data_IF_372710545395
#
_entry.id   IF_372710545395
#
_cell.length_a   1.000
_cell.length_b   1.000
_cell.length_c   1.000
_cell.angle_alpha   90.00
_cell.angle_beta   90.00
_cell.angle_gamma   90.00
#
_symmetry.space_group_name_H-M   'P 1'
#
loop_
_entity.id
_entity.type
_entity.pdbx_description
1 polymer ?
#
# COMPACT_ATOMS: atom_id res chain seq x y z
N UNK A 1 1.20 2.81 -27.20
CA UNK A 1 2.39 3.13 -26.38
C UNK A 1 1.53 3.98 -24.96
N UNK A 2 1.42 2.85 -24.26
CA UNK A 2 1.30 3.73 -22.58
C UNK A 2 2.47 4.23 -22.10
N UNK A 3 2.25 5.46 -21.82
CA UNK A 3 3.38 6.51 -21.09
C UNK A 3 3.22 6.08 -19.85
N UNK A 4 5.01 5.78 -19.75
CA UNK A 4 4.89 5.08 -18.37
C UNK A 4 5.66 6.61 -17.46
N UNK A 5 4.87 7.74 -17.31
CA UNK A 5 5.08 8.54 -17.10
C UNK A 5 4.73 8.87 -15.79
N UNK A 6 4.21 8.09 -15.14
CA UNK A 6 3.10 8.32 -14.12
C UNK A 6 3.77 7.27 -12.57
N UNK A 7 4.96 7.34 -12.28
CA UNK A 7 5.96 7.00 -11.83
C UNK A 7 5.81 7.42 -9.99
N UNK A 8 5.03 7.02 -9.07
CA UNK A 8 5.21 7.65 -7.79
C UNK A 8 5.80 6.49 -6.79
N UNK A 9 6.64 7.59 -6.12
CA UNK A 9 7.17 7.08 -4.98
C UNK A 9 6.22 7.19 -3.78
N UNK A 10 6.06 6.37 -2.92
CA UNK A 10 5.39 6.31 -1.67
C UNK A 10 6.38 6.35 -0.98
N UNK A 11 6.78 7.06 0.35
CA UNK A 11 7.77 7.33 1.91
C UNK A 11 6.57 6.83 2.68
N UNK A 12 6.97 5.74 3.05
CA UNK A 12 6.11 5.04 4.39
C UNK A 12 6.95 5.61 5.28
N UNK A 13 6.42 5.91 7.09
CA UNK A 13 6.82 6.53 8.62
C UNK A 13 7.96 5.35 8.19
N UNK A 14 8.76 6.32 9.24
CA UNK A 14 9.97 4.97 9.37
C UNK A 14 11.10 4.59 8.55
N UNK A 15 11.81 5.55 7.69
CA UNK A 15 12.81 5.35 6.75
C UNK A 15 12.19 4.57 5.39
N UNK A 16 11.04 4.14 5.04
CA UNK A 16 10.56 3.07 4.19
C UNK A 16 10.42 4.21 2.63
N UNK A 17 11.14 3.95 1.55
CA UNK A 17 11.06 4.36 0.54
C UNK A 17 10.35 3.25 -0.55
N UNK A 18 9.45 3.59 -0.94
CA UNK A 18 9.37 2.34 -1.90
C UNK A 18 8.26 2.89 -3.73
N UNK A 19 8.84 2.26 -4.35
CA UNK A 19 8.48 2.97 -5.99
C UNK A 19 7.25 2.05 -6.49
N UNK A 20 6.16 2.33 -6.41
CA UNK A 20 4.88 1.76 -6.84
C UNK A 20 4.54 2.37 -8.73
N UNK A 21 4.06 1.38 -9.34
CA UNK A 21 3.56 1.67 -10.60
C UNK A 21 2.56 0.80 -10.75
N UNK A 22 1.33 1.88 -10.55
CA UNK A 22 0.15 1.63 -10.39
C UNK A 22 -0.10 1.73 -11.90
N UNK A 23 -1.20 1.00 -12.81
CA UNK A 23 -1.76 1.63 -13.88
C UNK A 23 -2.74 2.25 -14.22
N UNK A 24 -3.37 2.33 -12.94
CA UNK A 24 -5.09 2.76 -12.66
C UNK A 24 -4.82 4.50 -12.82
N UNK A 25 -5.74 5.01 -13.50
CA UNK A 25 -6.27 6.27 -13.72
C UNK A 25 -7.03 7.52 -12.60
N UNK A 26 -6.77 7.20 -11.51
CA UNK A 26 -7.34 8.14 -10.28
C UNK A 26 -6.22 9.03 -10.27
N UNK A 27 -4.97 9.26 -10.30
CA UNK A 27 -3.91 10.10 -9.48
C UNK A 27 -3.61 11.03 -10.97
N UNK A 28 -3.68 10.25 -11.95
CA UNK A 28 -3.39 11.25 -13.69
C UNK A 28 -4.50 12.60 -13.44
N UNK A 29 -5.90 12.30 -13.04
CA UNK A 29 -6.99 13.22 -12.75
C UNK A 29 -6.43 14.98 -11.70
N UNK A 30 -5.96 14.23 -10.67
CA UNK A 30 -5.61 15.02 -10.09
C UNK A 30 -4.02 16.34 -10.44
N UNK A 31 -3.26 15.36 -10.81
CA UNK A 31 -2.34 16.33 -11.85
C UNK A 31 -2.78 16.59 -12.97
N UNK A 32 -3.89 15.81 -14.14
CA UNK A 32 -3.90 16.60 -15.45
C UNK A 32 -5.17 18.00 -14.67
N UNK A 33 -5.67 17.93 -13.44
CA UNK A 33 -6.34 19.46 -13.46
C UNK A 33 -5.45 20.64 -12.82
N UNK A 34 -4.42 20.51 -12.30
CA UNK A 34 -3.66 20.96 -11.82
C UNK A 34 -2.14 21.83 -13.37
N UNK A 35 -2.14 20.27 -14.40
CA UNK A 35 -1.64 20.86 -15.70
C UNK A 35 -2.78 22.54 -16.05
N UNK A 36 -3.35 22.19 -15.83
CA UNK A 36 -4.69 22.61 -16.44
C UNK A 36 -4.78 24.32 -15.79
N UNK A 37 -4.55 24.60 -14.57
CA UNK A 37 -4.17 25.66 -13.89
C UNK A 37 -3.33 26.29 -14.39
N UNK A 38 -1.78 25.76 -14.57
CA UNK A 38 -0.56 27.05 -14.50
C UNK A 38 -0.53 27.28 -16.26
N UNK A 39 -1.36 27.35 -16.79
CA UNK A 39 -1.64 27.87 -18.42
C UNK A 39 -2.52 28.93 -17.90
N UNK A 40 -1.90 30.47 -17.15
CA UNK A 40 -3.05 31.69 -17.53
C UNK A 40 -2.51 32.57 -18.38
N UNK A 41 -3.44 33.33 -19.36
CA UNK A 41 -3.36 34.16 -20.12
C UNK A 41 -2.41 34.50 -20.95
N UNK A 42 -2.12 34.58 -22.10
CA UNK A 42 -2.14 35.52 -23.21
C UNK A 42 -2.90 34.95 -24.90
N UNK A 43 -4.37 35.93 -24.60
CA UNK A 43 -4.60 36.03 -25.98
C UNK A 43 -6.45 36.48 -26.11
N UNK A 44 -6.53 37.87 -26.32
CA UNK A 44 -7.92 38.33 -26.38
C UNK A 44 -8.75 38.42 -27.96
N UNK A 45 -10.02 38.63 -27.87
CA UNK A 45 -10.79 38.19 -27.94
C UNK A 45 -11.05 38.08 -29.51
N UNK A 46 -11.76 36.85 -29.55
CA UNK A 46 -12.39 36.76 -31.18
C UNK A 46 -13.87 35.74 -31.04
N UNK A 47 -14.83 36.35 -32.00
CA UNK A 47 -15.97 36.19 -31.45
C UNK A 47 -16.05 34.96 -32.17
N UNK A 48 -17.50 34.09 -32.00
CA UNK A 48 -18.16 33.11 -33.13
C UNK A 48 -19.07 32.51 -31.95
N UNK A 49 -20.44 33.42 -32.69
CA UNK A 49 -22.00 32.45 -31.72
C UNK A 49 -21.71 31.16 -31.96
N UNK A 50 -23.18 30.19 -32.11
CA UNK A 50 -23.34 28.91 -32.25
C UNK A 50 -24.47 28.87 -31.37
N UNK A 51 -25.53 28.80 -31.24
CA UNK A 51 -26.77 28.00 -30.65
C UNK A 51 -26.95 26.91 -30.70
N UNK A 52 -27.56 25.95 -29.39
CA UNK A 52 -27.68 24.46 -29.48
C UNK A 52 -28.92 24.18 -28.45
N UNK A 53 -30.00 24.48 -28.53
CA UNK A 53 -31.10 24.14 -27.72
C UNK A 53 -31.66 22.91 -27.26
N UNK A 54 -31.64 22.12 -26.12
CA UNK A 54 -32.30 20.89 -26.29
C UNK A 54 -32.78 20.67 -25.20
N UNK A 55 -34.14 20.44 -24.45
CA UNK A 55 -34.80 20.55 -23.51
C UNK A 55 -35.00 19.35 -22.89
N UNK A 56 -35.13 18.92 -21.52
CA UNK A 56 -35.67 17.84 -21.09
C UNK A 56 -35.79 18.02 -19.38
N UNK A 57 -37.08 17.96 -19.17
CA UNK A 57 -37.71 18.66 -17.97
C UNK A 57 -38.08 17.10 -17.06
N UNK A 58 -37.56 17.13 -15.26
CA UNK A 58 -37.99 16.06 -14.27
C UNK A 58 -38.52 16.76 -13.20
N UNK A 59 -39.47 17.02 -12.90
CA UNK A 59 -39.41 17.63 -11.84
C UNK A 59 -40.43 16.93 -10.76
N UNK A 60 -39.70 16.45 -9.30
CA UNK A 60 -39.68 16.04 -8.11
C UNK A 60 -39.91 16.84 -7.10
N UNK A 61 -40.92 17.45 -6.46
CA UNK A 61 -40.74 18.34 -5.81
C UNK A 61 -40.55 16.89 -4.05
N UNK A 62 -40.17 17.68 -3.65
CA UNK A 62 -40.23 17.13 -1.80
C UNK A 62 -39.71 18.05 -0.87
N UNK A 63 -40.96 18.85 -0.28
CA UNK A 63 -40.94 19.49 0.77
C UNK A 63 -40.07 19.01 2.25
N UNK A 64 -39.07 19.37 2.59
CA UNK A 64 -38.88 19.00 4.34
C UNK A 64 -37.97 19.85 5.11
N UNK A 65 -38.83 20.64 5.47
CA UNK A 65 -37.81 21.65 6.59
C UNK A 65 -37.46 20.91 7.65
N UNK A 66 -36.24 21.51 7.90
CA UNK A 66 -35.17 21.02 8.91
C UNK A 66 -34.30 21.92 9.60
N UNK A 67 -34.65 22.94 10.63
CA UNK A 67 -33.81 23.78 10.81
C UNK A 67 -32.64 23.53 11.75
N UNK A 68 -31.58 23.93 11.53
CA UNK A 68 -30.57 24.77 12.47
C UNK A 68 -29.63 23.81 13.35
N UNK A 69 -28.25 23.44 12.82
CA UNK A 69 -27.44 24.14 13.77
C UNK A 69 -26.13 24.34 13.63
N UNK A 70 -25.80 25.34 13.30
CA UNK A 70 -24.26 25.75 13.63
C UNK A 70 -22.96 25.55 13.30
N UNK A 71 -22.44 25.88 12.18
CA UNK A 71 -21.52 26.20 11.34
C UNK A 71 -20.92 27.23 11.87
N UNK A 72 -19.26 26.51 12.91
CA UNK A 72 -18.53 27.50 13.29
C UNK A 72 -17.37 28.29 11.92
N UNK A 73 -17.71 29.59 11.46
CA UNK A 73 -16.67 30.25 10.64
C UNK A 73 -15.12 29.68 11.17
N UNK A 74 -14.52 29.66 10.38
CA UNK A 74 -12.65 29.76 10.89
C UNK A 74 -12.52 30.93 10.36
N UNK A 75 -11.45 31.54 11.61
CA UNK A 75 -11.27 32.59 11.20
C UNK A 75 -10.05 33.09 10.34
N UNK A 76 -10.49 33.89 9.56
CA UNK A 76 -9.12 34.05 7.98
C UNK A 76 -8.77 34.91 8.40
N UNK A 77 -7.24 34.43 8.86
CA UNK A 77 -5.74 34.96 9.56
C UNK A 77 -5.47 35.73 7.93
N UNK A 78 -5.46 36.79 7.82
CA UNK A 78 -4.32 37.56 6.78
C UNK A 78 -3.57 38.72 7.73
N UNK A 79 -2.10 37.75 8.08
CA UNK A 79 -1.06 38.80 8.03
C UNK A 79 0.16 38.60 7.31
N UNK A 80 1.03 39.68 7.68
CA UNK A 80 1.83 40.35 6.39
C UNK A 80 2.91 39.24 6.58
N UNK A 81 3.43 38.66 5.60
CA UNK A 81 5.00 38.27 5.15
C UNK A 81 5.90 39.32 4.60
N UNK A 82 6.54 40.15 5.32
CA UNK A 82 7.68 40.75 4.76
C UNK A 82 8.46 41.12 6.14
N UNK A 83 9.84 40.47 5.64
CA UNK A 83 11.15 40.43 6.52
C UNK A 83 11.50 39.70 7.64
N UNK A 84 11.53 38.42 6.91
CA UNK A 84 12.59 37.77 8.22
C UNK A 84 12.90 36.67 7.48
N UNK A 85 13.64 37.04 6.24
CA UNK A 85 14.47 35.02 5.53
C UNK A 85 15.78 35.81 5.56
N UNK A 86 16.30 36.62 6.11
CA UNK A 86 17.79 36.76 6.42
C UNK A 86 18.50 36.35 7.71
N UNK A 87 17.63 36.01 8.85
CA UNK A 87 18.09 35.29 10.12
C UNK A 87 18.38 33.94 10.33
N UNK A 88 17.11 33.26 9.32
CA UNK A 88 17.36 31.67 10.25
C UNK A 88 18.08 30.55 9.24
N UNK A 89 18.67 31.18 8.19
CA UNK A 89 19.88 30.14 7.37
C UNK A 89 21.04 29.93 8.19
N UNK A 90 21.32 31.00 9.18
CA UNK A 90 22.97 30.70 10.04
C UNK A 90 22.39 29.85 11.37
N UNK A 91 21.33 30.07 11.65
CA UNK A 91 20.59 29.35 13.28
C UNK A 91 20.50 27.89 12.64
N UNK A 92 20.24 27.64 11.18
CA UNK A 92 20.27 26.41 11.01
C UNK A 92 21.27 25.44 10.78
N UNK A 93 22.40 25.95 10.75
CA UNK A 93 23.60 25.04 10.11
C UNK A 93 24.79 25.15 11.91
N UNK A 94 24.05 25.39 12.77
CA UNK A 94 25.08 25.35 13.96
C UNK A 94 24.51 24.09 15.03
N UNK A 95 23.26 23.65 14.77
CA UNK A 95 23.04 22.66 15.62
C UNK A 95 22.49 21.39 15.59
N UNK A 96 22.76 20.81 14.25
CA UNK A 96 22.24 19.67 13.63
C UNK A 96 23.88 19.28 14.01
N UNK A 97 24.35 18.36 15.20
CA UNK A 97 24.75 17.60 15.76
C UNK A 97 24.53 16.47 14.86
N UNK A 98 25.55 15.65 14.25
CA UNK A 98 26.01 14.95 13.03
C UNK A 98 24.76 13.58 13.29
N UNK A 99 24.89 13.09 14.71
CA UNK A 99 24.51 12.21 15.06
C UNK A 99 23.03 12.07 15.81
N UNK A 100 22.11 12.87 16.32
CA UNK A 100 21.55 12.63 16.89
C UNK A 100 20.22 11.47 16.13
N UNK A 101 20.31 10.35 17.33
CA UNK A 101 19.22 9.63 16.74
C UNK A 101 17.77 9.67 17.06
N UNK A 102 17.56 10.15 15.41
CA UNK A 102 16.34 10.34 15.14
C UNK A 102 15.01 9.05 15.47
N UNK A 103 14.24 9.42 17.20
CA UNK A 103 13.69 8.64 17.28
C UNK A 103 12.14 8.59 16.17
N UNK A 104 11.82 7.32 15.40
CA UNK A 104 10.98 7.55 14.63
C UNK A 104 9.75 7.03 15.21
N UNK A 105 8.28 7.32 14.86
CA UNK A 105 6.91 6.86 15.71
C UNK A 105 7.18 5.37 14.90
N UNK A 106 6.76 4.58 15.85
CA UNK A 106 7.23 3.28 15.79
C UNK A 106 5.80 2.91 16.56
N UNK A 107 4.63 2.53 16.04
CA UNK A 107 3.35 2.43 16.19
C UNK A 107 3.34 0.50 15.89
N UNK A 108 3.18 -0.05 17.12
CA UNK A 108 3.41 -1.45 17.04
C UNK A 108 1.72 -1.75 16.43
N UNK A 109 1.82 -1.95 15.23
CA UNK A 109 0.45 -2.26 14.39
C UNK A 109 -0.03 -3.90 15.15
N UNK A 110 -1.32 -3.64 15.48
CA UNK A 110 -1.87 -4.46 16.20
C UNK A 110 -1.91 -5.81 15.03
N UNK A 111 -1.39 -7.25 15.78
CA UNK A 111 -1.20 -8.54 14.74
C UNK A 111 -2.61 -8.39 14.14
N UNK A 112 -2.29 -8.83 12.97
CA UNK A 112 -3.76 -9.21 11.93
C UNK A 112 -4.74 -10.41 12.71
N UNK A 113 -5.77 -9.79 12.72
CA UNK A 113 -7.07 -11.80 12.90
C UNK A 113 -6.81 -12.68 11.86
N UNK A 114 -6.16 -12.35 10.92
CA UNK A 114 -5.68 -12.85 9.89
C UNK A 114 -4.68 -13.98 10.53
N UNK A 115 -5.17 -15.13 11.14
CA UNK A 115 -3.93 -15.94 11.83
C UNK A 115 -3.21 -17.06 10.84
N UNK A 116 -3.79 -17.09 9.52
CA UNK A 116 -2.80 -18.42 8.55
C UNK A 116 -3.56 -17.85 7.17
N UNK A 117 -2.31 -17.09 6.77
CA UNK A 117 -2.12 -16.82 4.83
C UNK A 117 -1.11 -17.90 4.95
N UNK A 118 -1.87 -18.24 3.28
CA UNK A 118 -0.72 -18.67 2.33
C UNK A 118 -0.12 -18.22 1.72
N UNK A 119 1.75 -18.49 1.79
CA UNK A 119 2.78 -17.55 0.94
C UNK A 119 2.67 -17.75 -0.28
N UNK A 120 2.61 -16.16 -0.77
CA UNK A 120 3.50 -16.73 -2.48
C UNK A 120 4.14 -17.27 -2.70
N UNK A 121 4.23 -17.52 -3.81
CA UNK A 121 5.18 -18.02 -5.12
C UNK A 121 6.37 -17.25 -4.91
N UNK A 122 7.82 -17.65 -4.60
CA UNK A 122 8.57 -17.04 -4.24
C UNK A 122 9.70 -17.56 -5.29
N UNK A 123 10.53 -16.61 -6.25
CA UNK A 123 11.66 -16.81 -7.06
C UNK A 123 12.94 -15.91 -6.70
N UNK A 124 13.98 -16.13 -6.81
CA UNK A 124 15.21 -15.47 -6.56
C UNK A 124 15.81 -15.30 -7.74
N UNK A 125 15.47 -13.50 -8.20
CA UNK A 125 15.94 -13.25 -9.60
C UNK A 125 17.36 -13.09 -9.88
N UNK A 126 17.89 -13.50 -8.97
CA UNK A 126 19.54 -13.97 -9.23
C UNK A 126 19.70 -15.38 -9.72
N UNK A 127 19.16 -16.16 -9.77
CA UNK A 127 18.84 -17.53 -10.15
C UNK A 127 18.13 -16.92 -11.45
N UNK A 128 18.79 -17.57 -12.88
CA UNK A 128 18.43 -17.66 -14.37
C UNK A 128 17.17 -19.00 -13.93
N UNK A 129 16.89 -19.77 -13.65
CA UNK A 129 16.50 -20.90 -13.94
C UNK A 129 14.85 -19.75 -13.09
N UNK A 130 14.65 -19.57 -11.70
CA UNK A 130 13.90 -19.18 -11.26
C UNK A 130 13.29 -17.76 -12.04
N UNK A 131 13.93 -17.04 -12.56
CA UNK A 131 14.08 -15.53 -13.10
C UNK A 131 13.09 -15.82 -14.18
N UNK A 132 13.20 -17.43 -15.34
CA UNK A 132 12.88 -17.57 -16.14
C UNK A 132 11.30 -18.47 -15.89
N UNK A 133 11.35 -18.89 -14.73
CA UNK A 133 9.96 -19.02 -14.60
C UNK A 133 8.97 -18.15 -13.83
N UNK A 134 10.01 -17.51 -13.19
CA UNK A 134 8.81 -16.26 -12.35
C UNK A 134 8.68 -15.77 -13.86
N UNK A 135 8.96 -15.09 -15.10
CA UNK A 135 8.96 -14.53 -16.48
C UNK A 135 7.37 -15.67 -16.72
N UNK A 136 7.34 -16.49 -17.00
CA UNK A 136 6.33 -17.46 -17.38
C UNK A 136 5.60 -17.42 -16.57
N UNK A 137 5.06 -17.15 -15.35
CA UNK A 137 3.93 -16.93 -14.28
C UNK A 137 3.26 -15.68 -14.55
N UNK A 138 4.10 -14.67 -14.53
CA UNK A 138 4.33 -13.25 -14.67
C UNK A 138 3.32 -13.12 -16.12
N UNK A 139 3.74 -13.48 -17.21
CA UNK A 139 2.57 -13.77 -18.07
C UNK A 139 1.70 -14.44 -18.04
N UNK A 140 1.17 -15.12 -17.22
CA UNK A 140 -0.36 -15.73 -17.05
C UNK A 140 -1.08 -14.69 -16.35
N UNK A 141 -0.26 -13.41 -15.94
CA UNK A 141 -1.27 -12.67 -14.70
C UNK A 141 -2.16 -13.78 -14.13
N UNK A 142 -2.14 -14.73 -13.24
CA UNK A 142 -3.07 -15.50 -12.46
C UNK A 142 -3.21 -15.52 -11.25
N UNK A 143 -1.91 -15.20 -10.72
CA UNK A 143 -1.94 -14.96 -8.96
C UNK A 143 -0.15 -14.04 -8.86
N UNK A 144 -0.50 -13.36 -7.25
CA UNK A 144 0.71 -12.87 -6.80
C UNK A 144 2.16 -13.56 -7.02
N UNK A 145 3.09 -12.97 -6.95
CA UNK A 145 4.54 -13.27 -7.14
C UNK A 145 5.40 -12.11 -6.56
N UNK A 146 6.25 -13.18 -5.49
CA UNK A 146 7.82 -12.27 -4.65
C UNK A 146 8.72 -12.64 -5.39
N UNK A 147 9.11 -11.65 -6.19
CA UNK A 147 10.46 -11.43 -6.86
C UNK A 147 11.52 -10.96 -6.30
N UNK A 148 12.20 -12.45 -5.03
CA UNK A 148 13.35 -11.66 -4.47
C UNK A 148 14.65 -11.50 -5.28
N UNK A 149 15.24 -9.93 -4.41
CA UNK A 149 16.60 -9.72 -4.75
C UNK A 149 16.32 -8.80 -6.53
N UNK A 150 14.82 -8.76 -6.92
CA UNK A 150 14.49 -8.08 -8.34
C UNK A 150 15.60 -6.86 -8.81
N UNK A 151 15.60 -6.18 -7.64
CA UNK A 151 16.53 -4.69 -7.37
C UNK A 151 17.54 -4.75 -7.00
N UNK A 152 18.36 -5.78 -6.66
CA UNK A 152 19.69 -5.58 -6.05
C UNK A 152 20.72 -4.59 -6.42
N UNK A 153 20.46 -4.13 -8.10
CA UNK A 153 21.70 -4.11 -8.82
C UNK A 153 21.05 -1.92 -8.41
N UNK A 154 19.72 -2.08 -7.97
CA UNK A 154 19.42 -0.36 -8.17
C UNK A 154 20.84 0.27 -7.18
N UNK A 155 21.16 1.56 -7.70
CA UNK A 155 21.31 2.33 -6.31
C UNK A 155 20.81 2.74 -5.27
N UNK A 156 19.20 3.29 -5.82
CA UNK A 156 18.69 3.73 -4.71
C UNK A 156 18.59 2.62 -3.27
N UNK A 157 18.73 1.53 -3.28
CA UNK A 157 19.22 0.62 -2.15
C UNK A 157 19.98 0.87 -1.47
N UNK A 158 21.05 2.30 -1.71
CA UNK A 158 22.15 2.75 -1.09
C UNK A 158 22.10 3.67 -0.99
N UNK A 159 21.66 4.68 -1.20
CA UNK A 159 21.25 6.16 -1.72
C UNK A 159 19.79 6.74 -1.02
N UNK A 160 19.02 5.81 -1.24
CA UNK A 160 17.55 6.67 -0.50
C UNK A 160 17.38 6.31 0.43
N UNK A 161 17.62 7.18 1.26
CA UNK A 161 17.19 7.93 2.63
C UNK A 161 16.60 9.14 3.26
N UNK A 162 16.15 9.31 4.35
CA UNK A 162 15.32 10.33 4.65
C UNK A 162 15.79 11.74 4.55
N UNK A 163 17.60 11.84 4.68
CA UNK A 163 18.22 13.31 4.50
C UNK A 163 17.90 12.87 2.53
N UNK A 164 17.90 12.12 1.97
CA UNK A 164 17.93 12.54 0.81
C UNK A 164 16.55 12.90 0.08
N UNK A 165 15.35 12.18 0.89
CA UNK A 165 13.90 12.92 0.46
C UNK A 165 13.82 14.24 0.92
N UNK A 166 14.68 14.78 2.20
CA UNK A 166 14.50 16.01 2.49
C UNK A 166 14.98 17.19 1.52
N UNK A 167 16.32 16.43 1.19
CA UNK A 167 17.09 17.44 0.25
C UNK A 167 16.33 18.12 -1.24
N UNK A 168 16.20 16.44 -1.55
CA UNK A 168 15.51 16.53 -3.01
C UNK A 168 14.04 16.36 -3.03
N UNK A 169 13.64 16.50 -2.20
CA UNK A 169 11.60 16.13 -2.87
C UNK A 169 11.46 17.68 -2.26
N UNK A 170 11.54 19.14 -3.38
CA UNK A 170 11.03 20.11 -2.96
C UNK A 170 9.65 20.31 -2.43
N UNK A 171 8.69 20.00 -3.34
CA UNK A 171 6.93 19.80 -2.87
C UNK A 171 6.97 18.34 -3.59
N UNK A 172 5.59 17.88 -2.33
CA UNK A 172 5.28 16.69 -2.64
C UNK A 172 3.75 16.66 -2.08
N UNK A 173 2.65 15.63 -2.59
CA UNK A 173 1.46 15.56 -2.02
C UNK A 173 1.44 14.72 -0.98
N UNK A 174 1.19 15.04 0.21
CA UNK A 174 1.15 13.86 1.39
C UNK A 174 -0.30 13.59 1.76
N UNK A 175 -0.33 12.66 2.31
CA UNK A 175 -1.84 12.37 2.66
C UNK A 175 -1.36 12.48 4.29
N UNK A 176 -2.20 12.75 4.87
CA UNK A 176 -2.39 13.32 6.51
C UNK A 176 -3.66 12.15 7.34
N UNK A 177 -3.72 11.58 8.07
CA UNK A 177 -4.52 10.82 8.77
C UNK A 177 -4.54 10.84 10.37
N UNK A 178 -5.44 10.74 11.21
CA UNK A 178 -5.44 10.82 12.33
C UNK A 178 -4.49 9.26 13.46
N UNK A 179 -4.39 8.39 12.34
CA UNK A 179 -3.45 7.06 13.05
C UNK A 179 -2.58 6.85 12.01
N UNK A 180 -2.45 5.77 12.16
CA UNK A 180 -1.25 4.95 11.59
C UNK A 180 -2.15 4.24 10.53
N UNK A 181 -2.90 3.82 10.54
CA UNK A 181 -4.19 3.42 9.59
C UNK A 181 -4.68 4.44 8.16
N UNK A 182 -3.74 4.75 7.19
CA UNK A 182 -3.81 5.93 6.55
C UNK A 182 -4.85 5.09 4.94
N UNK A 183 -5.77 5.67 5.34
CA UNK A 183 -6.49 5.40 4.21
C UNK A 183 -7.20 6.46 3.57
N UNK A 184 -6.88 5.82 1.93
CA UNK A 184 -7.11 6.79 0.68
C UNK A 184 -8.70 7.10 0.59
N UNK A 185 -8.67 7.79 0.76
CA UNK A 185 -10.55 8.23 0.04
C UNK A 185 -10.12 9.36 -1.54
N UNK A 186 -11.08 9.49 -2.44
CA UNK A 186 -11.68 10.46 -3.14
C UNK A 186 -11.76 11.78 -2.74
N UNK A 187 -10.92 12.54 -2.35
CA UNK A 187 -10.91 13.90 -2.09
C UNK A 187 -11.63 14.97 -2.77
N UNK A 188 -12.17 15.04 -4.27
CA UNK A 188 -12.94 15.78 -4.72
C UNK A 188 -14.24 15.02 -5.16
N UNK A 189 -14.86 13.83 -4.25
CA UNK A 189 -16.04 13.45 -3.88
C UNK A 189 -17.22 14.51 -3.12
N UNK A 190 -17.91 14.85 -4.24
CA UNK A 190 -19.03 15.60 -4.19
C UNK A 190 -19.18 15.42 -2.08
N UNK A 191 -19.87 14.81 -1.63
CA UNK A 191 -19.82 14.10 -0.24
C UNK A 191 -18.81 14.60 0.36
N UNK A 192 -17.90 14.67 0.12
CA UNK A 192 -16.23 15.47 1.20
C UNK A 192 -16.83 16.90 0.66
N UNK A 193 -16.85 17.51 0.00
CA UNK A 193 -17.57 18.76 -0.62
C UNK A 193 -18.85 19.74 -0.10
N UNK A 194 -19.53 19.12 0.02
CA UNK A 194 -20.95 19.12 0.69
C UNK A 194 -20.74 19.03 2.32
N UNK A 195 -19.23 18.39 2.89
CA UNK A 195 -19.89 18.02 4.76
C UNK A 195 -20.21 17.10 4.62
N UNK A 196 -21.08 15.94 4.08
CA UNK A 196 -21.65 15.21 4.13
C UNK A 196 -21.18 13.58 4.92
N UNK A 197 -19.81 13.85 4.48
CA UNK A 197 -18.78 12.44 4.72
C UNK A 197 -17.26 13.34 5.34
N UNK A 198 -17.05 12.90 6.23
CA UNK A 198 -15.69 13.48 7.21
C UNK A 198 -14.86 12.46 6.66
N UNK A 199 -13.57 12.69 5.58
CA UNK A 199 -12.97 11.87 5.12
C UNK A 199 -11.57 11.10 5.86
N UNK A 200 -11.35 10.40 5.83
CA UNK A 200 -10.40 10.07 6.80
C UNK A 200 -9.21 9.97 6.75
N UNK A 201 -8.33 10.42 5.45
CA UNK A 201 -7.15 11.46 5.51
C UNK A 201 -7.84 12.24 4.40
N UNK A 202 -6.67 13.37 4.96
CA UNK A 202 -6.80 14.52 3.80
C UNK A 202 -5.37 14.58 2.90
N UNK A 203 -5.57 15.35 1.81
CA UNK A 203 -4.14 15.93 1.49
C UNK A 203 -3.92 17.25 1.84
N UNK A 204 -2.62 17.26 2.06
CA UNK A 204 -1.36 18.39 1.86
C UNK A 204 -0.15 18.11 0.95
N UNK A 205 0.11 19.56 0.68
CA UNK A 205 1.28 19.66 -0.18
C UNK A 205 2.31 20.41 1.02
N UNK A 206 3.52 19.79 0.91
CA UNK A 206 4.63 20.00 1.40
C UNK A 206 5.82 19.91 1.10
N UNK A 207 7.17 20.34 1.41
CA UNK A 207 8.58 19.76 1.13
C UNK A 207 8.77 18.45 2.12
N UNK A 208 9.97 18.12 1.32
CA UNK A 208 10.36 16.60 1.52
C UNK A 208 10.82 17.13 3.26
N UNK A 209 11.40 18.32 3.48
CA UNK A 209 11.93 18.53 4.57
C UNK A 209 10.51 18.99 5.95
N UNK A 210 9.57 19.29 5.76
CA UNK A 210 8.98 19.43 6.30
C UNK A 210 7.97 18.26 6.63
N UNK A 211 7.58 17.38 5.36
CA UNK A 211 7.11 15.91 5.31
C UNK A 211 8.26 15.10 6.58
N UNK A 212 9.83 15.36 6.51
CA UNK A 212 11.01 14.18 6.88
C UNK A 212 10.94 14.81 8.70
N UNK A 213 10.03 16.24 9.04
CA UNK A 213 10.17 16.69 10.13
C UNK A 213 8.92 16.13 10.90
N UNK A 214 7.62 16.02 10.26
CA UNK A 214 6.34 15.87 11.09
C UNK A 214 6.34 13.63 11.08
N UNK A 215 7.45 13.00 10.43
CA UNK A 215 7.16 11.69 10.47
C UNK A 215 8.38 11.61 11.71
N UNK A 216 8.75 12.50 12.85
CA UNK A 216 9.53 12.43 13.93
C UNK A 216 8.54 12.14 14.71
N UNK A 217 9.39 11.55 16.53
CA UNK A 217 7.55 11.53 17.36
C UNK A 217 7.45 12.61 18.00
N UNK A 218 8.67 13.96 17.84
CA UNK A 218 7.91 15.47 18.34
C UNK A 218 7.33 15.84 17.29
N UNK A 219 7.34 15.14 15.48
CA UNK A 219 7.00 16.14 14.82
C UNK A 219 8.14 17.26 14.11
N UNK A 220 9.48 17.25 14.59
CA UNK A 220 10.56 18.25 14.91
C UNK A 220 9.47 19.78 15.46
N UNK A 221 8.34 19.92 16.46
CA UNK A 221 8.04 21.00 17.32
C UNK A 221 6.70 21.14 15.93
N UNK A 222 6.58 21.12 15.01
CA UNK A 222 5.51 21.21 14.32
C UNK A 222 3.42 21.63 14.54
N UNK A 223 2.76 21.91 14.28
CA UNK A 223 1.79 22.08 14.74
C UNK A 223 0.79 20.77 13.75
N UNK A 224 0.01 20.10 14.18
CA UNK A 224 -1.05 19.48 13.64
C UNK A 224 -1.82 19.87 12.71
N UNK A 225 -1.77 19.60 11.26
CA UNK A 225 -2.59 19.85 9.90
C UNK A 225 -3.82 19.71 10.20
N UNK A 226 -5.14 19.11 10.40
CA UNK A 226 -6.23 18.86 9.88
C UNK A 226 -6.47 17.84 11.32
N UNK A 227 -5.80 17.14 11.77
CA UNK A 227 -6.65 16.48 13.14
C UNK A 227 -5.61 16.68 14.15
N UNK A 228 -5.57 16.09 15.09
CA UNK A 228 -5.11 15.82 16.62
C UNK A 228 -3.44 15.82 16.73
N UNK A 229 -3.27 15.85 17.80
CA UNK A 229 -1.97 15.12 18.16
C UNK A 229 -1.21 13.79 17.90
N UNK A 230 -2.06 12.84 17.07
CA UNK A 230 -1.92 11.66 16.87
C UNK A 230 -1.75 11.53 14.87
N UNK A 231 -1.59 12.49 14.34
CA UNK A 231 -1.26 12.60 12.84
C UNK A 231 -0.26 11.94 12.35
N UNK A 232 -0.27 11.26 11.51
CA UNK A 232 0.39 10.35 10.63
C UNK A 232 0.46 10.88 9.22
N UNK A 233 1.62 10.65 8.41
CA UNK A 233 1.29 11.19 7.49
C UNK A 233 2.25 10.44 6.33
N UNK A 234 2.05 10.23 5.22
CA UNK A 234 2.25 9.48 3.78
C UNK A 234 2.42 10.26 2.72
N UNK A 235 3.87 9.87 2.58
CA UNK A 235 4.43 10.73 0.99
C UNK A 235 3.95 10.08 0.14
N UNK A 236 2.97 10.68 -0.88
CA UNK A 236 2.56 10.12 -2.23
C UNK A 236 2.80 11.02 -3.45
N UNK A 237 4.04 11.01 -3.79
CA UNK A 237 4.48 12.23 -4.41
C UNK A 237 5.49 11.66 -6.08
N UNK A 238 6.17 12.05 -7.40
CA UNK A 238 6.68 11.95 -8.19
C UNK A 238 7.73 11.79 -7.80
N UNK A 239 8.92 11.46 -7.56
CA UNK A 239 10.36 11.27 -7.03
C UNK A 239 11.14 12.18 -8.53
N UNK A 240 11.71 12.81 -7.65
CA UNK A 240 12.68 13.95 -8.87
C UNK A 240 13.77 13.04 -9.90
N UNK A 241 13.68 13.06 -10.93
CA UNK A 241 14.88 12.75 -11.96
C UNK A 241 16.36 12.18 -11.51
N UNK A 242 16.49 13.02 -10.59
CA UNK A 242 17.64 12.63 -9.72
C UNK A 242 17.89 11.57 -9.44
N UNK A 243 16.61 10.77 -8.49
CA UNK A 243 15.97 9.56 -7.72
C UNK A 243 15.90 8.61 -8.72
N UNK A 244 15.32 9.07 -9.75
CA UNK A 244 14.40 8.17 -10.42
C UNK A 244 15.17 7.64 -11.04
N UNK A 245 16.48 7.99 -11.50
CA UNK A 245 18.15 7.71 -12.40
C UNK A 245 18.29 6.36 -11.51
N UNK A 246 18.66 6.64 -9.91
CA UNK A 246 18.76 5.24 -9.39
C UNK A 246 18.08 4.06 -9.45
N UNK A 247 16.95 4.23 -9.79
CA UNK A 247 16.27 2.77 -9.48
C UNK A 247 15.13 2.57 -10.80
N UNK A 248 16.32 2.29 -11.88
CA UNK A 248 15.90 1.91 -13.51
C UNK A 248 15.02 0.83 -13.28
N UNK A 249 13.70 1.17 -14.16
CA UNK A 249 12.93 -0.18 -14.07
C UNK A 249 13.94 -1.24 -15.30
N UNK A 250 13.82 -2.06 -14.29
CA UNK A 250 14.37 -3.54 -15.17
C UNK A 250 13.96 -3.51 -16.16
N UNK A 251 14.42 -3.91 -17.61
CA UNK A 251 14.03 -4.39 -19.03
C UNK A 251 13.22 -5.21 -19.07
N UNK A 252 12.95 -6.24 -18.22
CA UNK A 252 12.06 -7.42 -18.36
C UNK A 252 10.66 -7.16 -17.73
N UNK A 253 10.92 -5.94 -17.21
CA UNK A 253 9.42 -5.35 -17.07
C UNK A 253 9.01 -4.57 -18.00
N UNK A 254 10.18 -3.89 -18.70
CA UNK A 254 8.81 -3.06 -19.92
C UNK A 254 8.57 -4.41 -20.93
N UNK A 255 9.12 -5.41 -20.73
CA UNK A 255 8.22 -6.94 -21.91
C UNK A 255 7.49 -7.60 -21.18
N UNK A 256 7.20 -6.92 -19.38
CA UNK A 256 6.41 -7.89 -18.63
C UNK A 256 4.93 -6.98 -18.16
N UNK A 257 4.91 -5.47 -17.97
CA UNK A 257 4.39 -4.48 -17.39
C UNK A 257 3.57 -4.00 -18.40
N UNK A 258 3.99 -3.90 -19.79
CA UNK A 258 2.72 -3.25 -20.58
C UNK A 258 1.49 -4.27 -21.08
N UNK A 259 1.70 -5.75 -20.92
CA UNK A 259 0.65 -6.35 -21.43
C UNK A 259 -0.29 -6.93 -20.17
N UNK A 260 1.05 -7.48 -19.20
CA UNK A 260 0.23 -7.84 -17.67
C UNK A 260 -1.10 -6.98 -17.43
N UNK A 261 -1.17 -5.92 -17.05
CA UNK A 261 -2.76 -4.84 -16.83
C UNK A 261 -2.63 -5.36 -14.92
N UNK A 262 -1.35 -5.73 -14.33
CA UNK A 262 -0.96 -5.96 -13.17
C UNK A 262 -0.37 -5.14 -11.97
N UNK A 263 -0.13 -4.89 -10.95
CA UNK A 263 0.55 -3.82 -10.67
C UNK A 263 1.85 -4.15 -10.20
N UNK A 264 3.28 -3.50 -10.03
CA UNK A 264 3.71 -4.19 -9.92
C UNK A 264 4.47 -3.13 -7.95
N UNK A 265 4.70 -3.36 -7.29
CA UNK A 265 5.60 -2.19 -6.05
C UNK A 265 7.35 -3.23 -5.82
N UNK A 266 7.59 -1.93 -5.71
CA UNK A 266 9.08 -2.35 -5.88
C UNK A 266 9.52 -1.61 -3.98
N UNK A 267 10.20 -2.53 -3.48
CA UNK A 267 10.70 -1.98 -1.72
C UNK A 267 12.46 -1.68 -1.96
N UNK A 268 12.54 -0.79 -1.30
CA UNK A 268 14.23 -0.14 -1.12
C UNK A 268 14.32 0.03 0.06
N UNK A 269 13.72 0.05 1.14
CA UNK A 269 13.85 0.25 2.36
C UNK A 269 13.09 -0.36 3.13
N UNK A 270 13.29 -1.33 4.81
CA UNK A 270 12.62 -1.79 5.43
C UNK A 270 11.96 -2.54 5.40
N UNK A 271 10.75 -3.62 5.65
CA UNK A 271 10.27 -4.55 5.68
C UNK A 271 8.57 -4.17 5.01
N UNK A 272 7.86 -5.01 5.15
CA UNK A 272 6.68 -5.01 4.04
C UNK A 272 5.87 -6.52 4.45
N UNK A 273 5.00 -6.61 5.28
CA UNK A 273 3.95 -7.34 5.35
C UNK A 273 2.79 -7.06 4.30
N UNK A 274 2.24 -7.97 3.16
CA UNK A 274 1.15 -7.46 2.34
C UNK A 274 0.40 -9.08 2.52
N UNK A 275 -1.06 -8.24 1.97
CA UNK A 275 -2.12 -9.73 2.44
C UNK A 275 -2.62 -9.52 1.17
N UNK A 276 -2.95 -10.15 0.45
CA UNK A 276 -3.15 -10.49 -0.96
C UNK A 276 -4.77 -11.34 -1.27
N UNK A 277 -5.71 -10.92 -2.48
CA UNK A 277 -6.98 -11.82 -2.28
C UNK A 277 -7.23 -11.70 -3.79
N UNK A 278 -7.40 -12.75 -4.36
CA UNK A 278 -8.16 -13.00 -5.84
C UNK A 278 -9.08 -12.30 -5.89
N UNK A 279 -8.93 -11.50 -7.27
CA UNK A 279 -10.59 -10.39 -7.04
C UNK A 279 -11.92 -11.34 -6.74
N UNK A 280 -11.98 -12.34 -7.21
CA UNK A 280 -13.39 -13.67 -7.29
C UNK A 280 -13.64 -13.00 -5.52
N UNK A 281 -12.80 -12.71 -5.26
CA UNK A 281 -13.33 -12.18 -3.58
C UNK A 281 -14.08 -11.05 -3.43
N UNK A 282 -14.35 -10.06 -4.73
CA UNK A 282 -14.79 -8.48 -4.38
C UNK A 282 -15.81 -8.96 -3.68
N UNK A 283 -16.87 -9.69 -3.74
CA UNK A 283 -18.51 -9.86 -3.26
C UNK A 283 -18.06 -9.79 -1.69
N UNK A 284 -17.05 -10.64 -1.06
CA UNK A 284 -16.89 -10.91 -0.01
C UNK A 284 -16.38 -9.75 0.88
N UNK A 285 -15.55 -8.63 0.45
CA UNK A 285 -15.29 -7.75 1.07
C UNK A 285 -15.58 -6.43 0.99
N UNK A 286 -17.41 -6.24 0.74
CA UNK A 286 -17.97 -5.37 1.05
C UNK A 286 -18.08 -3.80 0.70
N UNK A 287 -17.38 -3.91 -0.23
CA UNK A 287 -16.80 -2.89 -1.04
C UNK A 287 -17.37 -1.78 -1.24
N UNK A 288 -16.64 -0.48 -1.02
CA UNK A 288 -17.98 0.78 -1.30
C UNK A 288 -18.63 0.95 -2.46
N UNK A 289 -19.67 1.64 -2.82
CA UNK A 289 -20.56 2.20 -3.82
C UNK A 289 -19.47 2.73 -4.51
N UNK A 290 -19.81 2.94 -6.20
CA UNK A 290 -18.92 3.86 -7.34
C UNK A 290 -19.11 5.06 -6.56
N UNK A 291 -20.24 5.57 -6.00
CA UNK A 291 -20.41 7.18 -5.90
C UNK A 291 -19.71 7.51 -4.33
N UNK A 292 -18.99 6.69 -3.71
CA UNK A 292 -18.62 6.83 -2.64
C UNK A 292 -17.23 7.38 -2.69
N UNK A 293 -17.13 8.47 -1.95
CA UNK A 293 -15.65 8.68 -1.46
C UNK A 293 -14.40 7.75 -1.17
N UNK A 294 -15.44 6.64 -0.81
CA UNK A 294 -14.02 5.26 -0.76
C UNK A 294 -14.49 4.51 -1.30
N UNK A 295 -15.03 4.78 -2.87
CA UNK A 295 -15.10 3.88 -3.53
C UNK A 295 -13.67 2.79 -4.03
N UNK A 296 -13.83 1.45 -4.00
CA UNK A 296 -12.86 0.28 -4.07
C UNK A 296 -11.86 -0.34 -2.85
N UNK A 297 -12.69 0.89 -2.12
CA UNK A 297 -12.11 0.28 -0.08
C UNK A 297 -12.51 -1.09 0.21
N UNK A 298 -12.65 -1.78 1.15
CA UNK A 298 -12.74 -2.35 2.00
C UNK A 298 -13.59 -1.59 2.73
N UNK A 299 -15.20 -2.23 3.44
CA UNK A 299 -15.62 -1.56 4.52
C UNK A 299 -15.19 -2.64 5.58
N UNK A 300 -14.68 -3.56 5.64
CA UNK A 300 -13.89 -4.14 6.70
C UNK A 300 -12.69 -3.62 6.91
N UNK A 301 -12.39 -3.73 8.27
CA UNK A 301 -10.85 -3.51 8.70
C UNK A 301 -10.14 -4.93 8.93
N UNK A 302 -9.13 -5.25 8.09
CA UNK A 302 -8.31 -6.65 8.43
C UNK A 302 -7.50 -6.78 9.95
N UNK A 303 -7.07 -5.81 10.16
CA UNK A 303 -6.33 -5.38 11.82
C UNK A 303 -7.64 -5.64 12.65
N UNK A 304 -9.06 -5.11 12.74
CA UNK A 304 -9.71 -4.79 13.95
C UNK A 304 -11.03 -5.86 14.16
N UNK A 305 -10.92 -6.22 15.39
CA UNK A 305 -12.23 -7.57 15.67
C UNK A 305 -13.53 -6.80 15.16
N UNK A 306 -14.18 -7.14 14.20
CA UNK A 306 -15.60 -6.53 13.72
C UNK A 306 -16.08 -5.52 15.12
N UNK A 307 -16.47 -4.64 14.86
CA UNK A 307 -17.81 -3.98 16.14
C UNK A 307 -18.83 -4.69 16.27
N UNK A 308 -19.96 -4.60 17.02
CA UNK A 308 -20.85 -5.47 17.30
C UNK A 308 -22.02 -5.22 16.16
N UNK A 309 -22.14 -4.07 15.20
CA UNK A 309 -23.11 -4.02 14.66
C UNK A 309 -22.46 -3.81 13.24
N UNK A 310 -21.39 -4.42 12.75
CA UNK A 310 -20.61 -5.02 11.90
C UNK A 310 -20.16 -6.56 11.92
N UNK A 311 -20.40 -7.29 13.38
CA UNK A 311 -20.25 -8.33 13.77
C UNK A 311 -20.61 -9.54 12.43
N UNK A 312 -22.21 -9.04 11.85
CA UNK A 312 -23.00 -10.11 11.24
C UNK A 312 -22.03 -10.36 9.42
N UNK A 313 -21.97 -8.81 8.99
CA UNK A 313 -21.18 -9.12 7.86
C UNK A 313 -19.64 -9.10 7.85
N UNK A 314 -18.68 -9.01 8.89
CA UNK A 314 -17.42 -9.29 9.56
C UNK A 314 -17.07 -11.23 9.73
N UNK A 315 -18.44 -11.26 10.66
CA UNK A 315 -18.56 -12.65 10.62
C UNK A 315 -18.31 -14.07 9.25
N UNK A 316 -18.84 -12.90 8.15
CA UNK A 316 -19.11 -13.73 6.88
C UNK A 316 -17.97 -13.75 6.32
N UNK A 317 -17.08 -11.90 6.47
CA UNK A 317 -15.60 -11.89 5.83
C UNK A 317 -14.48 -12.92 6.26
N UNK A 318 -14.87 -13.24 7.98
CA UNK A 318 -13.91 -13.73 8.52
C UNK A 318 -13.76 -15.25 8.43
N UNK A 319 -14.74 -15.27 8.30
CA UNK A 319 -15.25 -17.12 8.19
C UNK A 319 -14.62 -17.30 6.57
N UNK A 320 -14.74 -16.38 4.97
CA UNK A 320 -14.25 -16.63 3.70
C UNK A 320 -13.16 -16.18 3.84
N UNK A 321 -12.56 -15.07 4.23
CA UNK A 321 -11.89 -14.40 3.45
C UNK A 321 -10.38 -14.37 4.05
N UNK A 322 -10.19 -14.46 5.47
CA UNK A 322 -9.20 -14.70 6.58
C UNK A 322 -8.60 -15.66 5.82
N UNK A 323 -9.12 -17.05 5.81
CA UNK A 323 -8.00 -18.18 5.33
C UNK A 323 -7.77 -18.33 3.68
N UNK A 324 -7.61 -17.43 3.25
CA UNK A 324 -7.70 -17.55 1.72
C UNK A 324 -6.83 -16.19 1.37
N UNK A 325 -5.91 -15.68 2.40
CA UNK A 325 -5.54 -14.15 1.89
C UNK A 325 -4.03 -15.30 1.24
N UNK A 326 -3.21 -14.52 0.46
CA UNK A 326 -1.90 -14.68 0.24
C UNK A 326 -1.14 -13.91 1.16
N UNK A 327 -0.08 -14.32 1.72
CA UNK A 327 0.84 -13.62 2.49
C UNK A 327 2.31 -13.61 1.91
N UNK A 328 3.18 -12.33 1.75
CA UNK A 328 3.82 -11.66 1.46
C UNK A 328 5.25 -10.74 2.39
N UNK A 329 6.34 -11.17 2.71
CA UNK A 329 6.99 -10.49 3.17
C UNK A 329 7.86 -9.67 2.28
N UNK A 330 8.01 -8.70 2.09
CA UNK A 330 9.02 -7.51 1.08
C UNK A 330 9.78 -7.01 1.65
N UNK A 331 11.20 -7.58 1.44
CA UNK A 331 12.03 -7.28 2.01
C UNK A 331 13.30 -5.96 1.11
N UNK A 332 14.27 -5.05 1.66
CA UNK A 332 14.77 -4.08 0.52
C UNK A 332 15.04 -4.81 -0.95
N UNK A 333 15.22 -4.35 -2.15
CA UNK A 333 15.27 -4.80 -2.95
C UNK A 333 14.57 -6.15 -3.91
N UNK A 334 13.44 -6.51 -2.98
CA UNK A 334 12.44 -7.53 -3.37
C UNK A 334 11.56 -6.95 -4.63
N UNK A 335 10.31 -7.36 -5.15
CA UNK A 335 9.63 -7.08 -5.73
C UNK A 335 8.18 -7.85 -6.09
N UNK A 336 7.20 -7.57 -5.46
CA UNK A 336 6.02 -7.95 -5.98
C UNK A 336 5.01 -7.81 -6.87
N UNK A 337 4.35 -8.46 -7.67
CA UNK A 337 3.92 -8.38 -8.67
C UNK A 337 2.32 -9.20 -7.91
N UNK A 338 1.54 -8.08 -8.33
CA UNK A 338 0.01 -9.19 -8.29
C UNK A 338 -0.80 -8.61 -9.56
N UNK A 339 -1.36 -9.57 -10.05
CA UNK A 339 -2.66 -9.37 -11.49
C UNK A 339 -4.01 -8.20 -10.60
N UNK A 340 -4.80 -7.16 -11.90
CA UNK A 340 -5.14 -6.59 -12.06
C UNK A 340 -6.63 -6.78 -10.69
N UNK A 341 -7.31 -5.93 -10.56
CA UNK A 341 -8.21 -6.08 -9.42
C UNK A 341 -8.25 -6.62 -7.90
N UNK A 342 -6.64 -7.43 -7.92
CA UNK A 342 -6.73 -8.21 -6.75
C UNK A 342 -6.82 -7.09 -5.72
N UNK A 343 -7.32 -7.42 -3.87
CA UNK A 343 -7.37 -7.17 -2.95
C UNK A 343 -6.28 -7.38 -2.69
N UNK A 344 -5.87 -6.18 -1.34
CA UNK A 344 -4.30 -5.95 -0.99
C UNK A 344 -4.57 -4.88 0.58
N UNK A 345 -4.09 -5.64 1.49
CA UNK A 345 -3.46 -4.98 2.65
C UNK A 345 -2.01 -4.71 3.10
N UNK A 346 -1.71 -3.44 3.31
CA UNK A 346 0.09 -2.96 3.45
C UNK A 346 -0.21 -2.98 5.09
N UNK A 347 0.76 -3.41 5.65
CA UNK A 347 0.93 -2.79 6.38
C UNK A 347 3.11 -3.01 6.80
N UNK A 348 3.15 -2.47 7.45
CA UNK A 348 4.55 -1.85 8.08
C UNK A 348 5.19 -3.31 9.36
N UNK A 349 6.31 -4.01 8.70
CA UNK A 349 6.56 -5.24 9.65
C UNK A 349 7.58 -4.44 11.04
N UNK A 350 6.77 -4.66 11.65
CA UNK A 350 7.06 -4.09 13.19
C UNK A 350 7.99 -5.31 14.09
N UNK A 351 7.85 -6.34 13.39
CA UNK A 351 8.28 -7.42 14.40
C UNK A 351 9.53 -7.96 13.60
N UNK A 352 9.62 -7.90 12.76
CA UNK A 352 11.11 -7.92 12.53
C UNK A 352 12.13 -6.65 12.11
N UNK A 353 12.75 -6.68 13.36
CA UNK A 353 13.89 -5.70 13.92
C UNK A 353 14.93 -6.24 13.30
N UNK A 354 16.17 -5.59 12.42
CA UNK A 354 17.30 -5.76 11.69
C UNK A 354 18.35 -6.82 12.50
N UNK A 355 17.53 -7.72 13.62
CA UNK A 355 18.73 -8.17 13.96
C UNK A 355 18.58 -9.60 14.56
N UNK A 356 17.01 -10.03 14.84
CA UNK A 356 16.36 -11.50 14.70
C UNK A 356 16.92 -12.63 13.18
N UNK A 357 17.99 -13.00 13.20
CA UNK A 357 17.87 -14.29 12.62
C UNK A 357 17.55 -15.22 12.74
N UNK A 358 16.16 -15.50 12.73
CA UNK A 358 15.30 -16.30 12.86
C UNK A 358 16.02 -17.50 12.19
N UNK A 359 16.98 -18.31 13.07
CA UNK A 359 17.49 -19.40 12.35
C UNK A 359 16.43 -20.38 11.56
N UNK A 360 16.65 -20.01 10.43
CA UNK A 360 15.97 -21.23 9.71
C UNK A 360 16.79 -22.73 9.85
N UNK A 361 16.60 -23.93 10.51
CA UNK A 361 16.68 -24.96 10.33
C UNK A 361 16.14 -25.45 9.07
N UNK A 362 16.89 -24.78 7.67
CA UNK A 362 16.83 -25.94 6.80
C UNK A 362 17.00 -27.46 7.18
N UNK A 363 16.17 -28.26 7.13
CA UNK A 363 15.95 -29.60 7.23
C UNK A 363 16.62 -30.14 5.74
N UNK A 364 18.37 -29.76 6.23
CA UNK A 364 18.92 -30.37 5.33
C UNK A 364 19.07 -32.18 6.16
N UNK A 365 17.81 -32.94 5.37
CA UNK A 365 17.57 -34.47 5.17
C UNK A 365 18.70 -34.89 4.42
N UNK A 366 20.30 -35.08 4.69
CA UNK A 366 21.10 -35.95 4.38
C UNK A 366 20.67 -36.96 4.16
N UNK A 367 20.89 -37.85 2.67
CA UNK A 367 20.59 -39.14 2.55
C UNK A 367 22.09 -39.75 2.67
N UNK A 368 21.65 -40.36 4.06
CA UNK A 368 22.87 -41.45 4.54
C UNK A 368 22.25 -43.09 3.69
N UNK A 369 23.13 -43.27 2.67
CA UNK A 369 22.80 -44.51 2.36
C UNK A 369 23.48 -45.10 3.61
N UNK A 370 22.23 -45.97 4.05
CA UNK A 370 21.76 -46.85 4.81
C UNK A 370 21.65 -48.06 4.26
N UNK A 371 23.20 -48.57 3.66
CA UNK A 371 22.80 -49.87 3.39
C UNK A 371 22.49 -50.84 4.95
N UNK A 372 21.92 -51.80 4.84
CA UNK A 372 21.66 -52.89 5.74
C UNK A 372 20.80 -52.47 6.59
N UNK A 373 19.31 -52.85 6.88
CA UNK A 373 19.15 -53.58 8.34
C UNK A 373 17.30 -53.82 7.68
N UNK A 374 16.95 -54.15 6.53
CA UNK A 374 15.56 -54.41 6.25
C UNK A 374 15.66 -55.86 5.93
N UNK A 375 16.35 -56.79 6.22
CA UNK A 375 15.95 -58.15 6.31
C UNK A 375 15.78 -59.18 7.77
N UNK A 376 15.47 -58.57 9.00
CA UNK A 376 14.95 -58.70 10.08
C UNK A 376 13.49 -58.53 10.85
N UNK A 377 12.74 -57.64 10.09
CA UNK A 377 11.29 -57.20 10.07
C UNK A 377 10.43 -58.23 9.44
N UNK A 378 10.44 -59.41 8.70
CA UNK A 378 9.64 -59.90 7.37
C UNK A 378 9.43 -61.13 8.06
N UNK A 379 9.55 -61.62 9.12
CA UNK A 379 9.02 -63.12 10.25
C UNK A 379 8.17 -62.64 11.42
N UNK A 380 7.02 -61.60 11.48
CA UNK A 380 6.08 -61.98 12.22
C UNK A 380 5.39 -60.27 12.03
N UNK A 381 4.18 -60.60 10.98
CA UNK A 381 2.56 -60.23 10.71
C UNK A 381 2.37 -61.08 9.36
N UNK A 382 1.38 -61.81 9.63
CA UNK A 382 0.15 -62.52 8.62
C UNK A 382 -0.40 -63.56 9.30
N UNK A 383 -2.05 -63.57 9.14
CA UNK A 383 -3.24 -63.04 9.12
C UNK A 383 -4.21 -62.87 10.01
N UNK A 384 -4.55 -61.99 10.42
CA UNK A 384 -6.38 -61.89 11.29
C UNK A 384 -7.24 -61.82 9.81
N UNK A 385 -7.16 -62.79 9.28
CA UNK A 385 -8.42 -62.69 7.90
C UNK A 385 -9.15 -63.81 8.27
N UNK A 386 -9.29 -64.96 9.26
CA UNK A 386 -10.03 -65.86 8.79
C UNK A 386 -11.42 -65.13 10.21
N UNK A 387 -10.93 -64.72 10.91
CA UNK A 387 -12.05 -64.54 12.52
C UNK A 387 -13.04 -63.60 11.71
N UNK A 388 -12.85 -63.19 10.63
CA UNK A 388 -14.45 -62.28 10.60
C UNK A 388 -15.12 -63.03 9.72
N UNK A 389 -15.13 -64.35 9.23
CA UNK A 389 -16.17 -65.12 8.36
C UNK A 389 -16.60 -66.01 9.71
N UNK A 390 -16.26 -66.55 10.92
CA UNK A 390 -17.09 -66.85 11.81
C UNK A 390 -18.14 -66.65 12.55
N UNK A 391 -18.28 -64.91 12.96
CA UNK A 391 -19.37 -64.38 13.49
C UNK A 391 -20.18 -64.11 12.47
N UNK A 392 -20.46 -64.41 11.20
CA UNK A 392 -21.45 -64.33 10.25
C UNK A 392 -22.38 -65.39 10.66
N UNK A 393 -22.29 -66.76 10.84
CA UNK A 393 -22.73 -68.05 10.83
C UNK A 393 -23.80 -68.44 12.04
N UNK A 394 -23.51 -67.51 13.49
CA UNK A 394 -23.99 -67.83 14.52
C UNK A 394 -24.99 -67.25 15.03
N UNK A 395 -25.86 -66.97 13.81
CA UNK A 395 -27.67 -66.24 14.55
C UNK A 395 -28.23 -67.05 13.74
N UNK A 396 -28.66 -68.21 14.14
CA UNK A 396 -29.80 -69.11 14.03
C UNK A 396 -30.21 -69.69 15.15
#
# INVERSE_FOLDING_TARGET
MVNLADRLVGVIEDDFVSVAFDPLDDLSEAFRARAVRVRRKDTDPGAGAGAGAGAGAGAGAGAGAGAGAGARSFPSLSSPLGSLRKGISSFLSSRISKDEEVKLVEDELPDTIIGHASPVDSFDMRDPQQAEEAKRLLRSCSQPVLLKHACQHWRALKTWSRRRVEEEITSGIVRVAPSSNILQCNSNSRLIKEGTFLPPSRMAFMSGQEFCRRIQEDRGGLPPLFYDEQERVYLQTEAPESMLSEAPIPAYWEELGVEAGGCTNFWVKGSKRMLLWDAKKLQDFYVYPRDHPMYRRSRVNPQLPPSMDEESRAQLFFSSVAEEAFEVFIEPGDAVFFPAYWFHYTGADGTRGEGGERGGEEGRGGVREGRGEEEQRRTKLEPRAEERQRRRKGLG
#
